data_IF_190650645302
#
_entry.id   IF_190650645302
#
_cell.length_a   1.000
_cell.length_b   1.000
_cell.length_c   1.000
_cell.angle_alpha   90.00
_cell.angle_beta   90.00
_cell.angle_gamma   90.00
#
_symmetry.space_group_name_H-M   'P 1'
#
loop_
_entity.id
_entity.type
_entity.pdbx_description
1 polymer ?
#
# COMPACT_ATOMS: atom_id res chain seq x y z
N UNK A 1 -56.25 10.62 33.68
CA UNK A 1 -54.91 11.52 34.28
C UNK A 1 -54.07 11.05 33.53
N UNK A 2 -54.44 11.33 31.82
CA UNK A 2 -53.62 11.00 30.53
C UNK A 2 -51.87 11.99 30.64
N UNK A 3 -51.12 10.46 30.96
CA UNK A 3 -49.73 11.20 30.57
C UNK A 3 -48.93 10.91 29.33
N UNK A 4 -49.08 12.50 29.08
CA UNK A 4 -48.26 12.45 27.78
C UNK A 4 -47.12 12.25 27.78
N UNK A 5 -46.46 11.57 26.59
CA UNK A 5 -45.22 11.04 26.28
C UNK A 5 -44.17 12.69 25.21
N UNK A 6 -43.44 12.97 25.90
CA UNK A 6 -42.65 13.77 25.74
C UNK A 6 -42.13 13.21 25.06
N UNK A 7 -41.71 13.40 23.42
CA UNK A 7 -40.60 12.73 22.77
C UNK A 7 -39.32 13.70 22.70
N UNK A 8 -38.26 13.56 23.05
CA UNK A 8 -37.05 14.03 23.45
C UNK A 8 -36.17 13.53 21.60
N UNK A 9 -36.33 15.18 20.92
CA UNK A 9 -35.80 15.37 19.96
C UNK A 9 -34.41 14.98 19.64
N UNK A 10 -33.98 13.65 18.47
CA UNK A 10 -32.29 13.66 18.44
C UNK A 10 -31.96 14.58 17.58
N UNK A 11 -30.95 15.46 17.93
CA UNK A 11 -30.20 16.50 17.11
C UNK A 11 -29.96 15.87 15.93
N UNK A 12 -29.91 16.91 14.90
CA UNK A 12 -29.57 16.35 13.49
C UNK A 12 -28.21 15.88 13.27
N UNK A 13 -27.41 15.21 12.66
CA UNK A 13 -26.13 14.71 12.45
C UNK A 13 -25.07 15.77 12.13
N UNK A 14 -24.33 16.78 13.10
CA UNK A 14 -23.74 17.67 12.69
C UNK A 14 -22.19 17.21 12.43
N UNK A 15 -21.06 18.16 11.74
CA UNK A 15 -20.19 17.85 11.38
C UNK A 15 -19.08 17.28 12.21
N UNK A 16 -18.84 16.44 11.90
CA UNK A 16 -17.74 16.34 13.32
C UNK A 16 -16.56 16.65 12.62
N UNK A 17 -16.50 18.36 13.48
CA UNK A 17 -15.19 19.08 13.54
C UNK A 17 -14.14 18.32 13.64
N UNK A 18 -13.31 18.08 13.20
CA UNK A 18 -11.95 17.33 13.33
C UNK A 18 -10.93 18.36 13.73
N UNK A 19 -10.57 18.33 14.82
CA UNK A 19 -9.73 19.23 15.86
C UNK A 19 -8.76 18.78 15.57
N UNK A 20 -7.77 20.09 14.61
CA UNK A 20 -6.57 20.33 14.16
C UNK A 20 -5.56 19.83 15.45
N UNK A 21 -4.77 18.51 15.36
CA UNK A 21 -3.89 17.91 16.17
C UNK A 21 -2.80 18.93 16.43
N UNK A 22 -2.67 20.01 17.28
CA UNK A 22 -1.67 20.68 17.52
C UNK A 22 -0.59 19.88 17.97
N UNK A 23 0.05 19.32 16.95
CA UNK A 23 1.33 18.91 17.35
C UNK A 23 2.35 19.82 17.86
N UNK A 24 3.05 19.93 18.81
CA UNK A 24 4.49 20.34 19.32
C UNK A 24 5.30 20.25 17.60
N UNK A 25 6.21 21.77 17.54
CA UNK A 25 7.00 21.57 16.54
C UNK A 25 8.01 20.35 16.60
N UNK A 26 8.50 19.16 17.58
CA UNK A 26 9.24 18.27 17.30
C UNK A 26 8.32 16.99 17.35
N UNK A 27 6.70 16.78 17.85
CA UNK A 27 5.94 15.72 17.41
C UNK A 27 5.64 16.47 15.36
N UNK A 28 5.62 17.43 14.95
CA UNK A 28 5.87 17.56 13.44
C UNK A 28 7.21 17.05 12.92
N UNK A 29 7.75 17.00 13.31
CA UNK A 29 9.36 16.90 12.78
C UNK A 29 9.11 15.31 13.08
N UNK A 30 8.87 14.88 13.83
CA UNK A 30 8.70 12.83 13.89
C UNK A 30 8.04 12.63 12.97
N UNK A 31 7.22 13.49 13.23
CA UNK A 31 5.65 12.77 11.53
C UNK A 31 6.46 12.60 10.63
N UNK A 32 7.18 14.18 10.14
CA UNK A 32 7.74 13.91 8.76
C UNK A 32 8.85 12.84 8.89
N UNK A 33 9.98 12.78 9.86
CA UNK A 33 11.11 11.66 9.56
C UNK A 33 10.09 10.05 9.50
N UNK A 34 8.86 10.35 10.21
CA UNK A 34 8.57 8.72 10.10
C UNK A 34 7.74 8.54 8.93
N UNK A 35 7.02 9.74 8.12
CA UNK A 35 6.67 9.60 6.66
C UNK A 35 8.16 9.39 5.69
N UNK A 36 9.01 9.92 5.91
CA UNK A 36 9.99 9.72 4.93
C UNK A 36 11.09 8.72 4.84
N UNK A 37 10.70 7.86 6.23
CA UNK A 37 11.07 6.46 6.71
C UNK A 37 10.09 5.76 5.82
N UNK A 38 9.04 5.89 5.98
CA UNK A 38 8.12 4.74 5.18
C UNK A 38 8.19 4.80 3.72
N UNK A 39 8.64 5.97 3.18
CA UNK A 39 9.16 6.32 1.51
C UNK A 39 9.60 5.40 1.54
N UNK A 40 11.13 6.21 1.66
CA UNK A 40 12.65 4.82 1.61
C UNK A 40 11.87 3.18 2.16
N UNK A 41 11.43 2.76 3.05
CA UNK A 41 10.82 1.27 2.86
C UNK A 41 10.03 0.95 1.73
N UNK A 42 9.01 1.75 1.23
CA UNK A 42 8.11 1.17 0.41
C UNK A 42 9.08 1.32 -0.73
N UNK A 43 9.94 2.27 -1.25
CA UNK A 43 10.49 2.63 -2.58
C UNK A 43 11.94 1.48 -2.46
N UNK A 44 12.29 1.06 -1.17
CA UNK A 44 13.46 0.12 -0.96
C UNK A 44 12.95 -1.50 -1.06
N UNK A 45 11.32 -1.91 -1.01
CA UNK A 45 10.33 -2.71 -1.53
C UNK A 45 10.21 -3.00 -2.27
N UNK A 46 9.82 -2.17 -3.41
CA UNK A 46 9.86 -2.36 -5.13
C UNK A 46 10.98 -2.48 -5.72
N UNK A 47 12.44 -2.30 -5.16
CA UNK A 47 13.58 -2.83 -5.48
C UNK A 47 13.95 -4.20 -5.02
N UNK A 48 13.43 -4.90 -3.74
CA UNK A 48 13.62 -5.97 -3.74
C UNK A 48 12.55 -6.54 -4.53
N UNK A 49 11.41 -6.48 -5.12
CA UNK A 49 10.79 -7.11 -5.92
C UNK A 49 11.46 -6.98 -7.15
N UNK A 50 11.99 -6.22 -7.46
CA UNK A 50 12.67 -6.37 -8.69
C UNK A 50 13.95 -7.43 -8.55
N UNK A 51 14.57 -7.33 -7.66
CA UNK A 51 15.90 -8.26 -7.83
C UNK A 51 15.44 -9.33 -7.06
N UNK A 52 14.46 -10.03 -6.54
CA UNK A 52 14.04 -11.08 -6.39
C UNK A 52 13.25 -11.40 -7.64
N UNK A 53 12.65 -10.76 -8.41
CA UNK A 53 12.40 -11.23 -10.04
C UNK A 53 13.31 -11.33 -10.64
N UNK A 54 14.65 -10.85 -10.76
CA UNK A 54 15.48 -11.04 -11.18
C UNK A 54 16.97 -11.97 -11.04
N UNK A 55 16.78 -12.40 -9.61
CA UNK A 55 17.99 -12.83 -8.92
C UNK A 55 17.67 -14.68 -8.85
N UNK A 56 18.57 -15.30 -8.29
CA UNK A 56 17.84 -17.28 -8.30
C UNK A 56 17.55 -16.96 -6.61
N UNK A 57 18.34 -16.07 -5.99
CA UNK A 57 17.73 -15.94 -4.57
C UNK A 57 15.99 -15.72 -4.61
N UNK A 58 15.43 -17.01 -4.15
CA UNK A 58 14.22 -16.83 -4.52
C UNK A 58 13.17 -15.52 -3.76
N UNK A 59 12.44 -15.28 -4.93
CA UNK A 59 10.76 -14.32 -4.74
C UNK A 59 10.28 -14.94 -3.19
N UNK A 60 10.37 -16.69 -2.91
CA UNK A 60 9.79 -17.35 -1.79
C UNK A 60 10.18 -17.05 -0.97
N UNK A 61 11.81 -17.14 -0.43
CA UNK A 61 12.26 -16.73 1.29
C UNK A 61 12.32 -15.29 1.34
N UNK A 62 12.25 -14.27 0.09
CA UNK A 62 11.94 -12.86 0.81
C UNK A 62 10.48 -12.68 1.21
N UNK A 63 9.18 -13.98 0.30
CA UNK A 63 8.18 -13.86 0.97
C UNK A 63 7.82 -14.47 2.42
N UNK A 64 8.51 -15.57 2.50
CA UNK A 64 8.47 -16.13 4.16
C UNK A 64 9.19 -14.56 4.91
N UNK A 65 10.16 -14.32 4.71
CA UNK A 65 10.43 -13.21 5.51
C UNK A 65 9.43 -12.42 5.70
N UNK A 66 9.00 -11.69 4.42
CA UNK A 66 8.03 -10.93 5.13
C UNK A 66 6.19 -11.16 5.54
N UNK A 67 5.97 -12.49 5.58
CA UNK A 67 5.07 -12.88 6.12
C UNK A 67 5.04 -13.58 7.24
N UNK A 68 6.53 -14.67 7.73
CA UNK A 68 6.23 -15.42 8.20
C UNK A 68 6.93 -14.90 9.48
N UNK A 69 8.20 -13.66 9.75
CA UNK A 69 8.31 -13.15 10.74
C UNK A 69 7.16 -12.34 11.81
N UNK A 70 6.16 -11.60 10.51
CA UNK A 70 5.37 -10.65 11.62
C UNK A 70 4.06 -11.53 11.61
N UNK A 71 4.18 -12.66 11.36
CA UNK A 71 2.77 -13.62 11.57
C UNK A 71 3.33 -14.57 12.73
N UNK A 72 4.58 -14.70 13.05
CA UNK A 72 5.07 -15.01 14.54
C UNK A 72 5.12 -14.24 15.79
N UNK A 73 5.69 -12.98 15.31
CA UNK A 73 5.60 -11.74 16.08
C UNK A 73 3.47 -11.63 16.58
N UNK A 74 2.78 -11.42 15.75
CA UNK A 74 1.44 -11.47 16.15
C UNK A 74 0.65 -12.36 16.21
N UNK A 75 1.04 -13.78 16.23
CA UNK A 75 0.60 -15.14 16.98
C UNK A 75 -0.27 -14.90 17.78
N UNK A 76 0.48 -14.32 19.01
CA UNK A 76 -0.05 -14.22 20.34
C UNK A 76 -1.46 -12.66 20.35
N UNK A 77 -1.14 -11.97 19.25
CA UNK A 77 -2.06 -11.08 19.79
C UNK A 77 -3.51 -11.32 18.74
N UNK A 78 -3.33 -11.86 17.65
CA UNK A 78 -4.46 -12.50 17.08
C UNK A 78 -5.03 -13.76 18.03
N UNK A 79 -4.50 -14.51 18.34
CA UNK A 79 -5.50 -15.48 19.99
C UNK A 79 -5.66 -14.68 20.67
N UNK A 80 -5.20 -13.08 21.48
CA UNK A 80 -6.08 -12.47 21.83
C UNK A 80 -7.55 -11.84 21.92
N UNK A 81 -7.11 -11.57 20.45
CA UNK A 81 -8.16 -10.84 19.98
C UNK A 81 -8.91 -11.04 19.05
N UNK A 82 -8.87 -12.83 19.33
CA UNK A 82 -9.80 -13.72 17.80
C UNK A 82 -11.19 -13.22 17.56
N UNK A 83 -11.82 -13.44 19.10
CA UNK A 83 -13.08 -13.12 19.35
C UNK A 83 -13.47 -12.03 18.57
N UNK A 84 -12.77 -10.18 18.65
CA UNK A 84 -13.07 -9.25 18.51
C UNK A 84 -12.90 -9.43 16.39
N UNK A 85 -11.66 -9.99 15.72
CA UNK A 85 -11.50 -10.38 14.47
C UNK A 85 -12.48 -11.71 13.71
N UNK A 86 -13.12 -12.84 14.49
CA UNK A 86 -13.87 -13.57 13.81
C UNK A 86 -15.19 -13.14 13.79
N UNK A 87 -15.67 -11.94 14.47
CA UNK A 87 -17.00 -11.24 14.12
C UNK A 87 -17.31 -10.36 12.94
N UNK A 88 -15.54 -10.19 12.71
CA UNK A 88 -15.97 -8.73 11.40
C UNK A 88 -16.57 -9.62 9.88
N UNK A 89 -16.97 -9.16 9.50
CA UNK A 89 -17.71 -9.37 7.82
C UNK A 89 -16.68 -10.53 7.28
N UNK A 90 -17.10 -11.24 6.82
CA UNK A 90 -15.08 -12.38 6.10
C UNK A 90 -15.28 -11.60 4.93
N UNK A 91 -16.09 -11.21 4.31
CA UNK A 91 -15.74 -10.18 3.15
C UNK A 91 -14.59 -9.28 3.32
N UNK A 92 -14.45 -8.27 4.44
CA UNK A 92 -13.60 -7.39 4.27
C UNK A 92 -12.46 -8.50 4.99
N UNK A 93 -12.29 -9.24 5.87
CA UNK A 93 -11.55 -10.15 6.42
C UNK A 93 -10.63 -10.77 5.00
N UNK A 94 -11.33 -11.43 3.66
CA UNK A 94 -10.89 -11.78 2.46
C UNK A 94 -10.65 -10.77 1.65
N UNK A 95 -10.84 -9.69 1.59
CA UNK A 95 -10.09 -8.45 1.15
C UNK A 95 -8.94 -7.87 1.76
N UNK A 96 -9.03 -7.78 3.09
CA UNK A 96 -7.51 -7.46 3.95
C UNK A 96 -6.51 -8.75 3.29
N UNK A 97 -6.83 -9.79 3.20
CA UNK A 97 -5.79 -10.84 3.29
C UNK A 97 -5.44 -10.74 1.30
N UNK A 98 -6.68 -10.69 0.47
CA UNK A 98 -6.04 -10.74 -0.44
C UNK A 98 -5.25 -9.67 -1.10
N UNK A 99 -5.99 -8.39 -0.31
CA UNK A 99 -5.29 -6.96 -0.66
C UNK A 99 -4.05 -6.51 -0.65
N UNK A 100 -3.58 -7.12 0.12
CA UNK A 100 -1.78 -6.98 1.01
C UNK A 100 -1.45 -7.96 1.27
N UNK A 101 -1.85 -8.78 1.01
CA UNK A 101 -1.17 -10.23 1.69
C UNK A 101 -0.43 -11.10 0.50
N UNK A 102 -0.53 -12.30 0.68
CA UNK A 102 0.65 -13.02 -0.44
C UNK A 102 -0.22 -13.37 -2.20
N UNK A 103 -1.55 -13.12 -2.14
CA UNK A 103 -1.75 -12.83 -3.54
C UNK A 103 -1.56 -11.52 -4.14
N UNK A 104 -1.46 -10.04 -3.66
CA UNK A 104 -0.78 -8.77 -4.06
C UNK A 104 0.76 -8.85 -4.28
N UNK A 105 1.46 -9.50 -3.28
CA UNK A 105 2.97 -9.54 -3.30
C UNK A 105 3.29 -10.52 -4.25
N UNK A 106 2.79 -12.05 -4.63
CA UNK A 106 2.96 -13.23 -5.68
C UNK A 106 3.01 -12.02 -6.80
N UNK A 107 1.45 -11.23 -7.31
CA UNK A 107 1.32 -11.33 -7.81
C UNK A 107 1.99 -9.47 -8.37
N UNK A 108 2.59 -8.86 -7.87
CA UNK A 108 3.66 -7.66 -7.85
C UNK A 108 4.99 -7.98 -8.00
N UNK A 109 5.34 -9.69 -7.40
CA UNK A 109 6.78 -9.92 -7.91
C UNK A 109 7.03 -10.48 -9.16
N UNK A 110 5.57 -11.06 -9.65
CA UNK A 110 5.61 -11.51 -11.11
C UNK A 110 5.44 -10.41 -12.06
N UNK A 111 4.54 -9.61 -11.78
CA UNK A 111 4.88 -8.31 -12.57
C UNK A 111 5.99 -7.49 -12.74
N UNK A 112 6.79 -7.69 -11.46
CA UNK A 112 8.66 -7.09 -11.88
C UNK A 112 9.17 -7.58 -12.41
N UNK A 113 9.02 -8.81 -12.90
CA UNK A 113 9.50 -9.81 -14.41
C UNK A 113 9.61 -9.29 -15.34
N UNK A 114 8.56 -8.18 -15.63
CA UNK A 114 8.39 -7.65 -16.81
C UNK A 114 8.51 -6.44 -17.13
N UNK A 115 8.41 -5.56 -15.77
CA UNK A 115 8.48 -4.21 -16.62
C UNK A 115 9.82 -3.60 -15.08
N UNK A 116 10.16 -2.09 -15.48
CA UNK A 116 10.67 -1.80 -14.75
C UNK A 116 10.21 -1.06 -13.47
N UNK A 117 11.10 -1.10 -12.15
CA UNK A 117 10.76 -0.68 -10.80
C UNK A 117 9.75 0.64 -11.01
N UNK A 118 10.23 1.67 -12.02
CA UNK A 118 9.47 2.82 -12.15
C UNK A 118 8.70 2.88 -12.77
N UNK A 119 7.68 1.85 -13.08
CA UNK A 119 6.50 1.11 -13.96
C UNK A 119 5.56 0.79 -12.65
N UNK A 120 5.72 -0.44 -11.67
CA UNK A 120 5.74 -0.91 -10.54
C UNK A 120 5.18 0.86 -9.15
N UNK A 121 6.64 1.12 -9.04
CA UNK A 121 6.09 2.03 -7.95
C UNK A 121 5.54 3.09 -8.14
N UNK A 122 4.63 3.49 -9.57
CA UNK A 122 4.12 4.65 -10.06
C UNK A 122 2.85 3.82 -9.98
N UNK A 123 2.48 2.80 -10.85
CA UNK A 123 1.26 2.28 -11.26
C UNK A 123 0.47 1.89 -9.96
N UNK A 124 1.50 0.72 -8.66
CA UNK A 124 0.52 0.27 -7.87
C UNK A 124 0.40 1.42 -6.75
N UNK A 125 0.80 2.33 -6.21
CA UNK A 125 0.33 3.20 -5.12
C UNK A 125 0.13 4.57 -6.00
N UNK A 126 -0.50 4.88 -7.17
CA UNK A 126 -0.18 6.29 -7.76
C UNK A 126 -1.84 5.68 -8.61
N UNK A 127 -2.31 4.55 -8.54
CA UNK A 127 -3.35 4.71 -9.20
C UNK A 127 -4.52 4.20 -8.22
N UNK A 128 -3.91 3.64 -7.21
CA UNK A 128 -5.21 3.21 -5.72
C UNK A 128 -5.99 4.26 -5.49
N UNK A 129 -5.94 5.35 -5.71
CA UNK A 129 -6.84 6.90 -5.15
C UNK A 129 -8.00 6.85 -6.67
N UNK A 130 -7.66 6.47 -7.78
CA UNK A 130 -8.42 5.84 -9.00
C UNK A 130 -9.40 4.68 -8.49
N UNK A 131 -8.71 4.09 -8.17
CA UNK A 131 -9.77 2.38 -7.93
C UNK A 131 -10.40 2.46 -6.28
N UNK A 132 -9.62 3.11 -5.68
CA UNK A 132 -10.31 3.21 -4.32
C UNK A 132 -11.89 4.17 -4.19
N UNK A 133 -11.96 5.58 -5.31
CA UNK A 133 -13.02 5.84 -5.22
C UNK A 133 -13.70 5.59 -6.64
N UNK A 134 -13.45 4.93 -7.23
CA UNK A 134 -14.52 4.21 -8.09
C UNK A 134 -15.34 3.26 -7.35
N UNK A 135 -15.17 2.46 -6.78
CA UNK A 135 -15.49 1.59 -6.02
C UNK A 135 -16.34 2.65 -4.93
N UNK A 136 -15.89 3.07 -4.73
CA UNK A 136 -16.66 4.09 -3.45
C UNK A 136 -17.90 4.87 -3.90
N UNK A 137 -17.61 5.83 -5.31
CA UNK A 137 -18.67 6.03 -6.02
C UNK A 137 -19.82 4.89 -6.86
N UNK A 138 -19.28 3.86 -6.81
CA UNK A 138 -20.33 2.83 -7.64
C UNK A 138 -20.84 2.32 -6.22
N UNK A 139 -20.03 1.59 -5.48
CA UNK A 139 -21.07 1.17 -4.16
C UNK A 139 -21.20 1.71 -2.82
N UNK A 140 -20.57 3.03 -2.19
CA UNK A 140 -21.36 3.69 -1.33
C UNK A 140 -21.83 4.86 -1.85
N UNK A 141 -22.07 5.70 -3.25
CA UNK A 141 -22.54 6.83 -3.65
C UNK A 141 -22.04 7.76 -3.31
N UNK A 142 -21.21 7.75 -2.88
CA UNK A 142 -20.39 9.09 -2.14
C UNK A 142 -19.57 10.26 -3.24
N UNK A 143 -20.10 11.67 -2.76
CA UNK A 143 -20.31 12.44 -3.98
C UNK A 143 -18.28 12.90 -3.76
N UNK A 144 -18.19 13.30 -5.37
CA UNK A 144 -16.84 13.66 -5.39
C UNK A 144 -16.57 15.07 -5.11
N UNK A 145 -15.58 15.78 -4.84
CA UNK A 145 -14.95 17.13 -4.65
C UNK A 145 -15.04 17.31 -6.00
N UNK A 146 -14.40 18.88 -6.20
CA UNK A 146 -14.41 19.25 -7.70
C UNK A 146 -12.73 19.05 -8.05
N UNK A 147 -12.16 19.31 -6.86
CA UNK A 147 -10.03 18.87 -6.84
C UNK A 147 -10.16 17.55 -6.73
N UNK A 148 -10.96 17.08 -6.16
CA UNK A 148 -10.27 15.22 -6.17
C UNK A 148 -10.35 14.95 -7.89
N UNK A 149 -11.69 15.19 -8.53
CA UNK A 149 -12.03 14.57 -9.64
C UNK A 149 -10.87 15.31 -10.59
N UNK A 150 -10.93 16.34 -10.66
CA UNK A 150 -9.05 17.25 -10.81
C UNK A 150 -8.29 15.96 -11.10
N UNK A 151 -7.45 16.17 -9.47
CA UNK A 151 -6.67 14.80 -9.52
C UNK A 151 -6.39 13.44 -9.81
N UNK A 152 -7.41 13.05 -9.59
CA UNK A 152 -7.37 11.95 -10.06
C UNK A 152 -7.56 11.72 -12.07
N UNK A 153 -8.02 12.94 -12.79
CA UNK A 153 -7.79 13.19 -14.29
C UNK A 153 -6.25 12.95 -14.50
N UNK A 154 -5.75 13.39 -13.53
CA UNK A 154 -4.38 14.27 -13.83
C UNK A 154 -3.79 12.61 -13.84
N UNK A 155 -4.15 11.94 -12.77
CA UNK A 155 -3.58 10.15 -12.68
C UNK A 155 -4.20 9.49 -13.56
N UNK A 156 -5.14 9.59 -14.03
CA UNK A 156 -5.65 8.60 -15.46
C UNK A 156 -5.31 9.12 -17.23
N UNK A 157 -4.39 10.46 -17.37
CA UNK A 157 -3.89 10.58 -18.17
C UNK A 157 -2.27 10.40 -17.58
N UNK A 158 -1.59 10.39 -16.48
CA UNK A 158 -0.31 9.87 -16.37
C UNK A 158 -0.16 8.13 -16.41
N UNK A 159 -1.47 7.70 -16.14
CA UNK A 159 -1.70 5.95 -16.46
C UNK A 159 -1.85 5.80 -18.01
N UNK A 160 -2.23 6.33 -18.44
CA UNK A 160 -2.40 6.56 -20.13
C UNK A 160 -0.76 6.90 -20.78
N UNK A 161 -0.04 8.14 -20.31
CA UNK A 161 1.26 8.13 -20.92
C UNK A 161 1.93 6.75 -20.59
N UNK A 162 1.98 6.14 -19.28
CA UNK A 162 2.45 5.05 -19.39
C UNK A 162 2.38 3.62 -20.32
N UNK A 163 0.80 3.18 -20.41
CA UNK A 163 0.80 2.49 -20.96
C UNK A 163 0.81 2.54 -23.03
N UNK A 164 1.16 3.65 -22.66
CA UNK A 164 0.86 4.69 -24.56
C UNK A 164 2.49 3.98 -25.01
N UNK A 165 3.66 4.20 -24.08
CA UNK A 165 4.62 4.16 -24.32
C UNK A 165 5.29 2.60 -24.67
N UNK A 166 4.71 1.62 -23.86
CA UNK A 166 4.52 0.10 -24.33
C UNK A 166 3.86 -0.29 -25.38
N UNK A 167 2.69 0.39 -25.64
CA UNK A 167 2.13 0.17 -26.99
C UNK A 167 2.80 0.60 -27.94
N UNK A 168 3.51 1.78 -27.97
CA UNK A 168 3.81 2.59 -29.24
C UNK A 168 5.58 1.61 -29.78
N UNK A 169 5.99 1.50 -28.17
CA UNK A 169 7.26 0.21 -28.28
C UNK A 169 6.73 -0.72 -28.64
N UNK A 170 5.85 -1.39 -28.87
CA UNK A 170 5.44 -2.99 -29.65
C UNK A 170 5.29 -3.76 -28.55
N UNK A 171 5.56 -3.63 -26.88
CA UNK A 171 6.33 -3.89 -25.93
C UNK A 171 5.32 -4.83 -25.00
N UNK A 172 4.92 -6.37 -25.69
CA UNK A 172 3.62 -6.89 -24.86
C UNK A 172 3.99 -7.45 -23.74
N UNK A 173 4.91 -7.87 -23.30
CA UNK A 173 5.95 -7.72 -22.04
C UNK A 173 5.48 -6.84 -21.06
N UNK A 174 6.44 -5.54 -21.63
CA UNK A 174 5.74 -4.15 -20.69
C UNK A 174 4.35 -3.83 -20.63
N UNK A 175 3.60 -3.99 -21.48
CA UNK A 175 1.85 -4.18 -21.29
C UNK A 175 1.55 -5.32 -19.97
N UNK A 176 2.13 -6.23 -20.07
CA UNK A 176 1.68 -7.38 -19.19
C UNK A 176 2.10 -7.02 -18.02
N UNK A 177 3.45 -6.77 -17.97
CA UNK A 177 4.04 -6.11 -16.24
C UNK A 177 3.10 -4.64 -15.60
N UNK A 178 2.74 -3.96 -16.58
CA UNK A 178 1.58 -2.90 -16.25
C UNK A 178 0.13 -2.78 -15.71
N UNK A 179 -0.02 -3.81 -16.63
CA UNK A 179 -1.56 -4.71 -16.52
C UNK A 179 -1.41 -5.17 -14.84
N UNK A 180 -0.65 -6.46 -14.63
CA UNK A 180 -0.60 -6.90 -13.69
C UNK A 180 -0.47 -5.64 -12.20
N UNK A 181 0.51 -4.86 -12.76
CA UNK A 181 -0.07 -3.73 -11.47
C UNK A 181 -1.17 -3.05 -10.92
N UNK A 182 -1.39 -2.72 -12.31
CA UNK A 182 -3.03 -2.07 -12.01
C UNK A 182 -3.95 -3.15 -11.37
N UNK A 183 -3.92 -4.12 -11.63
CA UNK A 183 -4.40 -5.40 -10.70
C UNK A 183 -4.12 -5.49 -9.22
N UNK A 184 -2.72 -5.27 -8.93
CA UNK A 184 -1.97 -4.76 -7.38
C UNK A 184 -2.74 -3.27 -7.09
N UNK A 185 -3.03 -2.60 -7.96
CA UNK A 185 -3.56 -1.51 -7.00
C UNK A 185 -4.86 -1.38 -6.84
N UNK A 186 -5.80 -2.48 -7.96
CA UNK A 186 -7.29 -3.09 -7.76
C UNK A 186 -7.19 -3.77 -6.16
N UNK A 187 -6.52 -4.91 -5.84
CA UNK A 187 -5.90 -5.23 -4.72
C UNK A 187 -5.59 -4.53 -3.53
N UNK A 188 -5.36 -3.85 -3.90
CA UNK A 188 -4.69 -2.81 -2.82
C UNK A 188 -6.15 -1.71 -2.58
N UNK A 189 -6.69 -1.58 -3.26
CA UNK A 189 -7.81 -0.40 -3.27
C UNK A 189 -8.84 -1.35 -2.17
N UNK A 190 -8.98 -2.66 -2.58
CA UNK A 190 -9.78 -3.84 -1.66
C UNK A 190 -9.57 -3.96 -0.26
N UNK A 191 -8.25 -4.26 -0.21
CA UNK A 191 -7.76 -3.64 1.38
C UNK A 191 -7.94 -2.51 1.86
N UNK A 192 -7.89 -1.09 1.32
CA UNK A 192 -8.08 0.18 2.11
C UNK A 192 -9.34 -0.12 2.46
N UNK A 193 -10.14 0.02 1.30
CA UNK A 193 -11.72 -0.14 2.19
C UNK A 193 -12.29 -1.31 2.69
N UNK A 194 -11.62 -2.28 2.91
CA UNK A 194 -11.82 -4.07 3.76
C UNK A 194 -11.52 -2.62 5.48
N UNK A 195 -10.52 -2.57 5.27
CA UNK A 195 -9.64 -2.18 6.59
C UNK A 195 -10.80 -0.97 7.26
N UNK A 196 -11.27 0.05 6.36
CA UNK A 196 -12.26 0.85 6.53
C UNK A 196 -13.35 0.92 7.43
N UNK A 197 -13.79 -0.69 6.46
CA UNK A 197 -15.48 -1.05 7.08
C UNK A 197 -15.42 -2.02 7.81
N UNK A 198 -13.23 -3.01 7.72
CA UNK A 198 -13.90 -3.79 9.00
C UNK A 198 -13.48 -3.59 10.83
N UNK A 199 -13.15 -1.88 10.58
CA UNK A 199 -13.08 -1.21 11.88
C UNK A 199 -11.99 -2.10 12.79
N UNK A 200 -11.05 -2.56 12.21
CA UNK A 200 -10.17 -3.50 12.82
C UNK A 200 -8.94 -2.40 13.30
N UNK A 201 -7.60 -2.43 14.43
CA UNK A 201 -6.96 -1.93 14.71
C UNK A 201 -5.84 -2.36 13.55
N UNK A 202 -4.58 -1.04 13.28
CA UNK A 202 -3.39 -1.95 12.41
C UNK A 202 -2.93 -2.73 12.55
N UNK A 203 -2.52 -3.19 13.94
CA UNK A 203 -2.31 -4.43 14.11
C UNK A 203 -3.01 -5.81 14.03
N UNK A 204 -4.15 -5.63 14.05
CA UNK A 204 -5.09 -6.73 14.05
C UNK A 204 -5.31 -6.67 12.22
N UNK A 205 -5.50 -5.82 11.62
CA UNK A 205 -5.27 -5.57 10.47
C UNK A 205 -4.07 -6.15 9.63
N UNK A 206 -2.76 -5.85 10.59
CA UNK A 206 -1.59 -6.76 10.15
C UNK A 206 -1.75 -7.92 10.48
N UNK A 207 -1.99 -8.65 11.33
CA UNK A 207 -2.61 -9.89 11.44
C UNK A 207 -3.29 -10.85 10.65
N UNK A 208 -4.44 -9.96 10.26
CA UNK A 208 -5.43 -10.51 9.27
C UNK A 208 -4.16 -10.86 8.00
N UNK A 209 -3.59 -9.37 7.62
CA UNK A 209 -2.68 -10.15 6.49
C UNK A 209 -1.83 -11.02 6.45
N UNK A 210 -0.74 -11.23 7.48
CA UNK A 210 0.15 -12.05 7.76
C UNK A 210 0.16 -13.33 7.63
N UNK A 211 -0.63 -13.57 9.08
CA UNK A 211 -0.78 -14.59 9.66
C UNK A 211 -1.49 -15.82 8.70
N UNK A 212 -2.54 -15.71 7.57
CA UNK A 212 -3.10 -16.21 6.48
C UNK A 212 -1.90 -16.36 5.59
N UNK A 213 -1.46 -15.49 5.00
CA UNK A 213 -0.55 -15.46 3.93
C UNK A 213 0.73 -16.62 4.48
N UNK A 214 1.27 -16.52 5.62
CA UNK A 214 2.27 -17.71 6.39
C UNK A 214 1.84 -18.55 6.02
N UNK A 215 0.46 -19.13 6.46
CA UNK A 215 -0.03 -20.58 6.57
C UNK A 215 -0.53 -20.93 5.50
N UNK A 216 -0.52 -19.95 4.24
CA UNK A 216 -0.79 -20.78 2.67
C UNK A 216 0.79 -20.98 2.05
N UNK A 217 2.34 -20.06 2.73
CA UNK A 217 3.45 -20.59 2.50
C UNK A 217 3.78 -21.78 3.35
N UNK A 218 3.42 -22.00 4.33
CA UNK A 218 3.48 -23.01 5.30
C UNK A 218 3.42 -24.29 4.21
N UNK A 219 2.03 -24.25 3.89
CA UNK A 219 1.10 -25.32 2.91
C UNK A 219 1.74 -25.57 1.57
N UNK A 220 2.18 -24.69 0.71
CA UNK A 220 2.82 -24.28 -0.64
C UNK A 220 4.33 -24.75 0.05
N UNK A 221 4.81 -24.89 0.96
CA UNK A 221 5.91 -25.41 1.32
C UNK A 221 6.28 -26.92 1.46
N UNK A 222 4.90 -27.50 1.89
CA UNK A 222 4.90 -29.18 2.55
C UNK A 222 4.38 -29.79 1.32
N UNK A 223 3.97 -28.86 0.58
CA UNK A 223 3.37 -29.50 -0.45
C UNK A 223 4.24 -29.98 -1.85
N UNK A 224 5.17 -28.63 -1.70
CA UNK A 224 5.96 -28.61 -3.37
C UNK A 224 7.63 -28.77 -3.20
N UNK A 225 7.67 -28.80 -1.79
CA UNK A 225 8.83 -28.90 -1.17
C UNK A 225 10.22 -28.02 -1.64
N UNK A 226 9.64 -27.18 -2.25
CA UNK A 226 10.93 -26.04 -3.22
C UNK A 226 12.25 -26.22 -2.42
N UNK A 227 12.97 -26.66 -3.19
CA UNK A 227 14.37 -25.84 -2.66
C UNK A 227 15.12 -24.57 -2.63
N UNK A 228 15.15 -24.46 -1.07
CA UNK A 228 15.22 -23.08 -0.57
C UNK A 228 17.38 -22.76 -0.68
N UNK A 229 17.24 -21.78 -1.43
CA UNK A 229 18.82 -21.26 -1.65
C UNK A 229 19.22 -20.69 0.07
N UNK A 230 18.55 -20.59 1.13
CA UNK A 230 19.70 -20.04 2.14
C UNK A 230 21.07 -20.76 2.44
N UNK A 231 21.40 -22.07 2.12
CA UNK A 231 22.84 -22.36 2.32
C UNK A 231 23.23 -22.10 1.41
N UNK A 232 23.27 -20.98 0.13
CA UNK A 232 23.55 -20.67 -1.30
C UNK A 232 24.14 -19.06 -0.84
N UNK A 233 23.90 -18.77 0.16
CA UNK A 233 23.87 -17.18 0.84
C UNK A 233 24.58 -17.22 2.41
N UNK A 234 25.39 -16.14 2.53
CA UNK A 234 25.95 -15.64 3.72
C UNK A 234 24.87 -16.23 5.16
N UNK A 235 25.06 -16.12 5.77
CA UNK A 235 24.35 -15.74 7.15
C UNK A 235 24.04 -14.45 7.03
N UNK A 236 24.97 -13.26 6.74
CA UNK A 236 24.74 -12.04 7.04
C UNK A 236 23.70 -11.82 6.56
N UNK A 237 23.71 -12.39 5.63
CA UNK A 237 22.82 -11.47 3.95
C UNK A 237 21.66 -11.91 4.01
N UNK A 238 20.87 -13.39 4.80
CA UNK A 238 19.56 -13.66 4.76
C UNK A 238 19.58 -13.36 6.54
N UNK A 239 20.00 -12.92 7.14
CA UNK A 239 19.71 -12.54 8.65
C UNK A 239 18.95 -10.52 7.95
N UNK A 240 19.81 -9.83 7.67
CA UNK A 240 19.81 -8.59 6.94
C UNK A 240 18.03 -8.97 6.33
N UNK A 241 17.71 -9.56 5.13
CA UNK A 241 16.55 -9.69 4.44
C UNK A 241 15.83 -10.49 5.47
N UNK A 242 15.48 -11.08 6.45
CA UNK A 242 14.43 -11.68 7.23
C UNK A 242 14.06 -10.31 8.00
N UNK A 243 15.33 -9.32 8.70
CA UNK A 243 15.05 -8.21 9.69
C UNK A 243 14.39 -6.93 8.76
N UNK A 244 15.02 -6.91 7.82
CA UNK A 244 14.26 -5.77 6.58
C UNK A 244 12.91 -6.43 5.86
N UNK A 245 12.54 -7.67 5.32
CA UNK A 245 11.14 -7.55 4.69
C UNK A 245 10.43 -8.05 6.03
N UNK A 246 10.87 -8.65 6.89
CA UNK A 246 9.84 -9.35 8.34
C UNK A 246 9.55 -8.11 9.31
N UNK A 247 10.68 -7.44 9.60
CA UNK A 247 10.31 -6.10 10.77
C UNK A 247 10.19 -4.79 9.59
N UNK A 248 11.14 -4.81 9.35
CA UNK A 248 10.78 -2.84 8.21
C UNK A 248 10.14 -2.79 7.34
N UNK A 249 9.91 -3.71 6.69
CA UNK A 249 8.75 -3.42 5.41
C UNK A 249 7.39 -4.48 6.23
N UNK A 250 7.44 -5.62 6.45
CA UNK A 250 6.09 -6.12 7.20
C UNK A 250 5.74 -5.72 7.89
N UNK A 251 6.37 -4.78 8.87
CA UNK A 251 5.90 -4.32 10.30
C UNK A 251 6.05 -2.77 10.45
N UNK A 252 6.95 -2.05 10.33
CA UNK A 252 7.50 -0.89 10.61
C UNK A 252 6.87 -0.01 9.46
N UNK A 253 6.90 -0.08 8.41
CA UNK A 253 6.53 0.77 6.82
C UNK A 253 5.10 1.13 7.53
N UNK A 254 3.77 0.32 8.07
CA UNK A 254 2.31 0.49 8.60
C UNK A 254 2.65 1.50 9.62
N UNK A 255 3.16 0.84 10.60
CA UNK A 255 3.05 1.86 11.94
C UNK A 255 3.83 2.82 11.66
N UNK A 256 5.25 3.05 11.26
CA UNK A 256 5.54 4.90 10.95
C UNK A 256 4.36 5.32 9.88
N UNK A 257 3.84 4.96 9.20
CA UNK A 257 2.88 5.48 8.26
C UNK A 257 1.95 5.61 9.07
N UNK A 258 1.16 5.11 9.92
CA UNK A 258 0.19 5.36 10.91
C UNK A 258 0.99 6.51 12.24
N UNK A 259 1.81 6.36 12.37
CA UNK A 259 1.88 7.27 13.82
C UNK A 259 2.06 9.22 12.51
N UNK A 260 2.96 8.58 11.28
CA UNK A 260 2.90 10.20 10.83
C UNK A 260 1.16 10.76 10.28
N UNK A 261 0.27 10.03 9.85
CA UNK A 261 -1.29 10.38 9.90
C UNK A 261 -1.39 10.79 11.46
N UNK A 262 -0.70 10.44 12.56
CA UNK A 262 -1.40 10.54 13.53
C UNK A 262 -0.58 11.90 14.17
N UNK A 263 0.48 12.37 13.59
CA UNK A 263 0.85 13.80 13.68
C UNK A 263 0.67 15.10 12.13
N UNK A 264 0.78 14.60 11.51
CA UNK A 264 0.69 15.30 10.34
C UNK A 264 -0.70 15.48 9.65
N UNK A 265 -1.75 14.65 10.03
CA UNK A 265 -3.01 14.41 9.31
C UNK A 265 -3.08 13.52 7.84
N UNK A 266 -3.67 12.95 7.36
CA UNK A 266 -3.52 12.10 6.45
C UNK A 266 -3.32 12.51 5.31
N UNK A 267 -4.02 14.16 4.87
CA UNK A 267 -4.14 14.59 3.81
C UNK A 267 -2.15 14.86 3.41
N UNK A 268 -1.54 15.10 4.54
CA UNK A 268 -0.04 15.71 4.17
C UNK A 268 0.72 14.32 4.35
N UNK A 269 0.25 13.68 5.15
CA UNK A 269 1.01 12.29 4.78
C UNK A 269 0.67 11.34 3.38
N UNK A 270 -0.01 11.10 2.77
CA UNK A 270 -0.67 10.74 1.92
C UNK A 270 0.15 11.71 0.30
N UNK A 271 0.52 12.63 0.44
CA UNK A 271 0.96 13.60 -0.31
C UNK A 271 3.02 13.75 0.06
N UNK A 272 3.11 13.02 1.25
CA UNK A 272 4.77 12.56 1.51
C UNK A 272 4.84 11.25 0.85
N UNK A 273 3.30 10.12 1.12
CA UNK A 273 3.54 8.85 0.45
C UNK A 273 3.77 8.45 -1.00
N UNK A 274 2.93 9.56 -2.22
CA UNK A 274 2.91 10.15 -3.29
C UNK A 274 4.70 10.41 -3.92
N UNK A 275 5.62 10.52 -2.92
CA UNK A 275 7.04 10.74 -3.08
C UNK A 275 7.79 9.16 -3.40
N UNK A 276 6.69 8.36 -3.24
CA UNK A 276 7.72 6.79 -3.38
C UNK A 276 7.95 6.40 -4.77
N UNK A 277 7.17 6.82 -5.35
CA UNK A 277 7.62 6.60 -6.82
C UNK A 277 8.75 7.48 -7.57
N UNK A 278 9.17 8.03 -7.46
CA UNK A 278 10.23 9.25 -7.40
C UNK A 278 11.47 8.64 -6.44
N UNK A 279 11.52 8.35 -5.29
CA UNK A 279 12.00 7.14 -4.96
C UNK A 279 12.92 6.59 -5.14
N UNK A 280 11.53 5.50 -5.39
CA UNK A 280 12.10 4.14 -5.90
C UNK A 280 12.48 4.72 -7.29
N UNK A 281 12.11 5.22 -7.98
CA UNK A 281 12.71 5.25 -9.60
C UNK A 281 14.38 5.34 -9.33
N UNK A 282 14.58 6.87 -8.61
CA UNK A 282 15.81 6.95 -8.09
C UNK A 282 16.80 5.93 -7.62
N UNK A 283 15.92 5.80 -6.58
CA UNK A 283 17.07 4.18 -6.37
C UNK A 283 17.21 3.20 -7.35
N UNK A 284 16.44 2.92 -8.23
CA UNK A 284 16.49 1.54 -8.96
C UNK A 284 17.36 2.22 -10.34
N UNK A 285 17.35 3.66 -10.55
CA UNK A 285 18.40 4.20 -11.36
C UNK A 285 19.86 3.85 -10.68
N UNK A 286 20.16 4.23 -9.91
CA UNK A 286 21.32 4.46 -8.67
C UNK A 286 21.73 2.71 -9.01
N UNK A 287 20.97 1.46 -8.66
CA UNK A 287 21.38 0.30 -7.83
C UNK A 287 21.28 -0.72 -8.75
N UNK A 288 20.05 -0.66 -9.27
CA UNK A 288 19.47 -1.75 -10.22
C UNK A 288 20.30 -0.97 -12.05
N UNK A 289 20.72 0.10 -12.23
CA UNK A 289 20.96 0.31 -13.51
C UNK A 289 19.74 0.51 -14.50
N UNK A 290 18.89 0.61 -14.12
CA UNK A 290 17.34 0.58 -14.81
C UNK A 290 17.19 2.21 -15.89
N UNK A 291 17.22 2.30 -16.79
CA UNK A 291 16.90 3.25 -18.10
C UNK A 291 15.56 4.02 -17.34
N UNK A 292 15.73 4.94 -17.42
CA UNK A 292 14.43 5.89 -17.39
C UNK A 292 14.21 6.58 -18.84
N UNK A 293 13.22 6.27 -19.13
CA UNK A 293 12.42 7.28 -20.51
C UNK A 293 12.08 8.40 -20.36
N UNK A 294 12.36 9.50 -20.82
CA UNK A 294 11.30 10.73 -20.68
C UNK A 294 10.05 10.52 -20.50
N UNK A 295 9.39 9.72 -21.65
CA UNK A 295 7.83 9.29 -21.19
C UNK A 295 7.51 8.83 -20.35
N UNK A 296 8.10 7.57 -19.52
CA UNK A 296 8.36 7.25 -17.80
C UNK A 296 8.21 8.36 -17.21
N UNK A 297 9.04 9.23 -17.00
CA UNK A 297 9.31 10.26 -16.23
C UNK A 297 7.96 11.45 -16.63
N UNK A 298 7.32 11.85 -17.15
CA UNK A 298 6.46 12.35 -17.67
C UNK A 298 5.00 12.00 -16.93
N UNK A 299 5.11 10.75 -17.43
CA UNK A 299 3.88 9.65 -16.91
C UNK A 299 3.97 9.71 -15.82
N UNK A 300 5.02 9.51 -14.52
CA UNK A 300 5.28 9.40 -13.10
C UNK A 300 4.76 10.66 -12.27
N UNK A 301 5.31 11.87 -13.26
CA UNK A 301 5.06 13.31 -12.70
C UNK A 301 3.89 13.23 -12.50
N UNK A 302 3.38 12.84 -13.71
CA UNK A 302 1.67 13.32 -14.05
C UNK A 302 1.13 12.69 -12.84
N UNK A 303 1.35 11.40 -12.60
CA UNK A 303 0.48 9.95 -11.41
C UNK A 303 0.73 10.72 -10.23
N UNK A 304 2.08 11.30 -10.10
CA UNK A 304 2.66 11.60 -7.99
C UNK A 304 1.53 13.19 -8.00
N UNK A 305 1.70 14.15 -8.97
CA UNK A 305 1.12 15.48 -8.67
C UNK A 305 0.12 15.44 -8.90
N UNK A 306 -0.57 14.41 -9.53
CA UNK A 306 -2.35 13.99 -9.53
C UNK A 306 -3.01 13.56 -8.23
N UNK A 307 -2.17 12.56 -7.74
CA UNK A 307 -1.75 12.13 -6.53
C UNK A 307 -2.28 13.02 -5.47
N UNK A 308 -1.32 14.30 -5.35
CA UNK A 308 -0.89 15.01 -4.61
C UNK A 308 -1.99 16.13 -4.42
N UNK A 309 -2.87 16.57 -5.86
CA UNK A 309 -3.83 17.06 -6.13
C UNK A 309 -4.71 16.41 -5.62
N UNK A 310 -5.12 15.11 -5.73
CA UNK A 310 -6.59 14.72 -5.36
C UNK A 310 -6.29 14.23 -3.38
N UNK A 311 -5.53 14.26 -2.59
CA UNK A 311 -5.37 14.23 -1.94
C UNK A 311 -6.03 15.75 -0.57
N UNK A 312 -6.47 16.65 -1.57
CA UNK A 312 -6.45 18.02 -0.51
C UNK A 312 -6.00 18.94 -0.10
N UNK A 313 -4.16 18.22 -0.21
CA UNK A 313 -3.85 19.38 0.42
C UNK A 313 -3.41 20.69 0.19
N UNK A 314 -3.41 21.17 -1.73
CA UNK A 314 -3.71 22.39 -1.92
C UNK A 314 -4.75 23.32 -1.23
N UNK A 315 -5.96 22.47 -1.28
CA UNK A 315 -6.85 23.41 -0.37
C UNK A 315 -7.18 23.35 0.57
N UNK A 316 -6.09 22.79 1.83
CA UNK A 316 -6.14 23.25 3.32
C UNK A 316 -5.78 24.69 3.32
N UNK A 317 -5.01 25.42 2.59
CA UNK A 317 -4.86 26.67 2.51
C UNK A 317 -5.60 27.72 2.56
N UNK A 318 -7.23 27.39 1.94
CA UNK A 318 -8.16 28.61 1.86
C UNK A 318 -9.47 28.41 2.33
N UNK A 319 -8.98 27.96 3.48
CA UNK A 319 -9.97 27.36 4.40
C UNK A 319 -10.09 27.34 6.17
#
# INVERSE_FOLDING_TARGET
MSIQLTTAAVPPSGTRHVVPIRADSTQRLLGYLAALSTVLIWSGYFLSLRQGALSPLGTLELTLFRFGVPAVILLPLLVKRWAHIRVVNPLWLVGIALGAGLPFFAISAFAMGFAPVAHGSTLIPGTAPLFVTGIAVCFFHQPLSSWRRFGLFIVALGVVCLLWTAWQGQSTTLLIGQALFLVCSLLWALFTISVRQSGLKPLEVAAVVTIPSALLLLLYAAVAQPELSLSTVSTQEWLTQLVVQGIAVGLGAGFLYGFAISRLGAEITSALGSLTPVCATVLALLWLNEAVTVPTMIGLAMVTCGVIAASGLLHRETS
#
